data_IF_503695620007
#
_entry.id   IF_503695620007
#
_cell.length_a   1.000
_cell.length_b   1.000
_cell.length_c   1.000
_cell.angle_alpha   90.00
_cell.angle_beta   90.00
_cell.angle_gamma   90.00
#
_symmetry.space_group_name_H-M   'P 1'
#
loop_
_entity.id
_entity.type
_entity.pdbx_description
1 polymer ?
#
# COMPACT_ATOMS: atom_id res chain seq x y z
N UNK A 1 -0.05 22.75 6.98
CA UNK A 1 1.04 22.34 7.43
C UNK A 1 0.79 21.13 8.10
N UNK A 2 -0.48 20.60 8.46
CA UNK A 2 -1.31 19.23 8.88
C UNK A 2 -1.58 17.74 7.87
N UNK A 3 -2.06 18.47 6.72
CA UNK A 3 -2.52 17.66 5.78
C UNK A 3 -1.01 16.93 5.14
N UNK A 4 0.15 17.28 4.54
CA UNK A 4 1.21 16.80 4.39
C UNK A 4 1.60 15.82 5.52
N UNK A 5 1.65 16.11 6.69
CA UNK A 5 1.89 15.67 7.68
C UNK A 5 1.30 13.52 7.63
N UNK A 6 -0.08 14.27 7.37
CA UNK A 6 -1.19 13.05 6.94
C UNK A 6 -0.86 12.16 5.78
N UNK A 7 -0.44 12.86 5.23
CA UNK A 7 0.14 11.84 3.78
C UNK A 7 1.06 11.36 3.83
N UNK A 8 2.11 11.92 4.55
CA UNK A 8 3.69 11.09 4.97
C UNK A 8 3.18 9.99 6.16
N UNK A 9 2.65 10.32 7.14
CA UNK A 9 2.41 9.25 7.98
C UNK A 9 1.49 7.85 7.39
N UNK A 10 0.43 8.25 6.27
CA UNK A 10 -0.22 6.98 5.38
C UNK A 10 0.56 6.64 4.74
N UNK A 11 1.79 6.99 3.34
CA UNK A 11 2.85 6.19 3.23
C UNK A 11 3.65 5.84 3.61
N UNK A 12 3.83 5.90 5.20
CA UNK A 12 4.73 5.64 5.91
C UNK A 12 4.08 4.18 6.40
N UNK A 13 2.87 4.05 6.51
CA UNK A 13 1.83 2.95 7.37
C UNK A 13 1.84 1.94 6.04
N UNK A 14 1.41 2.48 5.06
CA UNK A 14 1.18 1.59 3.46
C UNK A 14 2.60 0.97 3.66
N UNK A 15 3.64 1.08 3.55
CA UNK A 15 4.98 0.86 2.69
C UNK A 15 5.68 -0.39 4.42
N UNK A 16 4.98 0.10 5.95
CA UNK A 16 5.60 -0.72 6.83
C UNK A 16 4.60 -1.93 6.65
N UNK A 17 3.03 -1.55 6.55
CA UNK A 17 2.66 -2.86 6.67
C UNK A 17 2.35 -3.91 5.42
N UNK A 18 2.67 -3.40 4.08
CA UNK A 18 3.16 -4.05 3.18
C UNK A 18 4.05 -5.31 3.28
N UNK A 19 5.78 -4.65 3.99
CA UNK A 19 6.16 -5.64 4.71
C UNK A 19 5.90 -6.47 5.33
N UNK A 20 5.02 -6.56 6.48
CA UNK A 20 4.38 -7.97 6.82
C UNK A 20 3.56 -8.45 6.35
N UNK A 21 3.69 -9.92 6.46
CA UNK A 21 2.84 -10.92 5.71
C UNK A 21 1.60 -10.99 5.49
N UNK A 22 0.92 -10.06 6.63
CA UNK A 22 -0.56 -9.77 6.47
C UNK A 22 -0.95 -8.62 5.88
N UNK A 23 0.21 -7.81 4.99
CA UNK A 23 -0.57 -6.62 4.42
C UNK A 23 -1.19 -5.40 5.02
N UNK A 24 -1.43 -4.28 4.61
CA UNK A 24 -2.63 -3.33 4.90
C UNK A 24 -4.10 -3.56 4.53
N UNK A 25 -5.01 -3.45 5.79
CA UNK A 25 -6.78 -2.81 5.27
C UNK A 25 -7.04 -1.42 4.74
N UNK A 26 -7.14 -1.93 3.68
CA UNK A 26 -7.89 -0.74 2.95
C UNK A 26 -8.56 0.34 3.73
N UNK A 27 -9.82 -0.71 4.06
CA UNK A 27 -10.79 0.21 4.90
C UNK A 27 -10.33 0.65 6.40
N UNK A 28 -9.08 0.06 7.00
CA UNK A 28 -8.41 0.64 8.11
C UNK A 28 -7.75 1.65 7.81
N UNK A 29 -7.44 1.54 7.16
CA UNK A 29 -6.58 3.01 6.42
C UNK A 29 -7.38 4.24 5.73
N UNK A 30 -8.52 3.81 5.70
CA UNK A 30 -9.48 5.06 5.15
C UNK A 30 -10.30 5.67 6.33
N UNK A 31 -10.33 4.96 7.22
CA UNK A 31 -10.62 5.20 8.85
C UNK A 31 -9.94 6.00 9.44
N UNK A 32 -8.62 5.60 9.22
CA UNK A 32 -7.27 5.98 10.10
C UNK A 32 -7.08 7.54 9.69
N UNK A 33 -6.86 7.51 8.17
CA UNK A 33 -6.18 8.76 7.22
C UNK A 33 -7.04 9.31 6.61
N UNK A 34 -8.41 9.37 6.48
CA UNK A 34 -9.33 9.76 5.65
C UNK A 34 -8.76 9.50 3.93
N UNK A 35 -8.00 8.80 3.38
CA UNK A 35 -7.42 8.49 2.59
C UNK A 35 -7.34 7.00 1.74
N UNK A 36 -8.36 7.38 0.77
CA UNK A 36 -8.66 6.38 -0.03
C UNK A 36 -7.63 5.60 -0.61
N UNK A 37 -7.04 4.51 -0.37
CA UNK A 37 -5.68 3.64 -1.06
C UNK A 37 -5.63 3.53 -2.02
N UNK A 38 -6.42 2.93 -3.20
CA UNK A 38 -6.62 2.83 -4.18
C UNK A 38 -6.66 4.36 -5.21
N UNK A 39 -7.58 5.20 -4.45
CA UNK A 39 -7.75 6.19 -5.27
C UNK A 39 -6.56 7.36 -5.19
N UNK A 40 -5.55 7.10 -4.08
CA UNK A 40 -4.28 7.98 -3.57
C UNK A 40 -2.93 7.42 -4.65
N UNK A 41 -2.98 5.90 -4.43
CA UNK A 41 -1.97 5.13 -5.43
C UNK A 41 -2.55 4.95 -7.16
N UNK A 42 -3.43 5.57 -7.27
CA UNK A 42 -4.27 5.14 -9.04
C UNK A 42 -3.38 3.96 -9.88
N UNK A 43 -3.07 4.29 -10.49
CA UNK A 43 -2.36 3.70 -11.54
C UNK A 43 -0.89 3.00 -11.04
N UNK A 44 0.07 3.78 -9.74
CA UNK A 44 1.08 2.40 -9.80
C UNK A 44 0.33 1.41 -9.09
N UNK A 45 -0.51 1.28 -8.22
CA UNK A 45 -1.38 0.28 -7.58
C UNK A 45 -2.12 -0.66 -8.57
N UNK A 46 -2.32 -0.71 -9.85
CA UNK A 46 -3.24 -0.93 -10.86
C UNK A 46 -1.48 -1.19 -11.55
N UNK A 47 -0.48 -0.96 -11.74
CA UNK A 47 0.52 -1.73 -12.26
C UNK A 47 1.30 -2.27 -11.44
N UNK A 48 1.17 -2.19 -9.96
CA UNK A 48 1.68 -3.37 -9.39
C UNK A 48 0.60 -4.77 -8.88
N UNK A 49 -0.50 -4.93 -9.00
CA UNK A 49 -1.69 -5.65 -9.11
C UNK A 49 -1.25 -6.44 -10.58
N UNK A 50 -1.27 -5.90 -11.75
CA UNK A 50 -1.04 -6.08 -12.85
C UNK A 50 0.21 -6.91 -13.35
N UNK A 51 1.19 -6.69 -12.76
CA UNK A 51 2.76 -7.37 -12.51
C UNK A 51 2.74 -8.65 -11.49
N UNK A 52 1.26 -8.75 -11.03
CA UNK A 52 1.21 -9.51 -9.83
C UNK A 52 2.32 -9.51 -8.73
N UNK A 53 2.75 -8.24 -8.05
CA UNK A 53 3.75 -7.65 -6.58
C UNK A 53 2.64 -7.47 -5.99
N UNK A 54 1.37 -7.20 -5.71
CA UNK A 54 0.84 -6.89 -4.68
C UNK A 54 -0.67 -7.95 -5.20
N UNK A 55 -1.20 -8.66 -4.14
CA UNK A 55 -2.46 -9.35 -3.50
C UNK A 55 -3.48 -8.44 -3.01
N UNK A 56 -4.46 -8.50 -3.61
CA UNK A 56 -5.62 -7.56 -3.04
C UNK A 56 -6.84 -9.15 -2.71
N UNK A 57 -7.01 -9.43 -1.06
CA UNK A 57 -7.93 -10.54 -0.34
C UNK A 57 -8.73 -9.79 0.36
N UNK A 58 -9.84 -9.49 -0.46
CA UNK A 58 -11.15 -8.80 0.29
C UNK A 58 -10.56 -7.29 0.81
N UNK A 59 -10.40 -6.90 1.83
CA UNK A 59 -10.11 -5.55 2.57
C UNK A 59 -8.50 -5.87 2.52
N UNK A 60 -7.98 -6.30 2.27
CA UNK A 60 -6.35 -6.32 2.55
C UNK A 60 -5.62 -6.44 1.19
N UNK A 61 -4.50 -5.45 1.02
CA UNK A 61 -3.69 -5.72 0.09
C UNK A 61 -2.05 -5.96 1.29
N UNK A 62 -1.49 -6.89 0.13
CA UNK A 62 -0.62 -7.24 0.39
C UNK A 62 0.76 -8.17 -0.49
N UNK A 63 1.89 -8.08 -0.26
CA UNK A 63 2.55 -8.39 -1.20
C UNK A 63 2.15 -9.85 -1.52
N UNK A 64 2.69 -10.44 -3.11
CA UNK A 64 2.28 -11.97 -3.43
C UNK A 64 3.83 -12.97 -2.82
N UNK A 65 3.55 -13.65 -3.06
CA UNK A 65 5.21 -14.52 -2.99
C UNK A 65 6.12 -13.54 -3.76
N UNK A 66 5.69 -13.33 -4.77
CA UNK A 66 6.85 -12.75 -6.08
C UNK A 66 7.19 -11.19 -5.47
N UNK A 67 6.00 -10.76 -4.86
CA UNK A 67 5.85 -9.11 -4.29
C UNK A 67 7.22 -9.02 -2.69
N UNK A 68 7.12 -10.17 -2.65
CA UNK A 68 7.85 -10.25 -1.08
C UNK A 68 9.42 -10.54 -1.88
N UNK A 69 9.89 -11.01 -2.88
CA UNK A 69 11.40 -10.83 -3.55
C UNK A 69 11.73 -9.47 -3.96
N UNK A 70 10.82 -9.20 -4.25
CA UNK A 70 10.87 -7.64 -4.86
C UNK A 70 10.87 -6.80 -4.01
N UNK A 71 10.38 -7.07 -2.76
CA UNK A 71 9.67 -5.40 -1.61
C UNK A 71 10.17 -4.73 -1.75
N UNK A 72 11.71 -4.64 -1.69
CA UNK A 72 12.37 -3.15 -1.78
C UNK A 72 11.56 -2.38 -3.02
N UNK A 73 11.68 -2.95 -4.19
CA UNK A 73 11.35 -2.29 -5.46
C UNK A 73 9.91 -1.89 -5.18
N UNK A 74 8.91 -2.62 -4.93
CA UNK A 74 7.75 -2.48 -4.82
C UNK A 74 7.20 -0.96 -3.42
N UNK A 75 8.00 -1.31 -2.39
CA UNK A 75 8.27 0.08 -1.42
C UNK A 75 8.43 1.18 -2.34
N UNK A 76 9.23 1.12 -3.22
CA UNK A 76 10.48 2.37 -4.02
C UNK A 76 9.31 3.05 -4.96
N UNK A 77 8.13 2.51 -5.44
CA UNK A 77 7.17 3.04 -5.74
C UNK A 77 5.69 3.61 -5.41
N UNK A 78 6.04 3.31 -4.30
CA UNK A 78 5.26 3.80 -2.79
C UNK A 78 5.40 5.21 -2.15
N UNK A 79 6.26 5.63 -2.12
CA UNK A 79 7.01 6.60 -1.30
C UNK A 79 6.92 7.65 -2.34
#
# INVERSE_FOLDING_TARGET
MEQLDREARFRETVVMGLRMTAGVSVAGLRRRFDIDLPAYYGSTLTALLDQDLIVRDQDRLRLSARGLVLANRVMAELV
#
